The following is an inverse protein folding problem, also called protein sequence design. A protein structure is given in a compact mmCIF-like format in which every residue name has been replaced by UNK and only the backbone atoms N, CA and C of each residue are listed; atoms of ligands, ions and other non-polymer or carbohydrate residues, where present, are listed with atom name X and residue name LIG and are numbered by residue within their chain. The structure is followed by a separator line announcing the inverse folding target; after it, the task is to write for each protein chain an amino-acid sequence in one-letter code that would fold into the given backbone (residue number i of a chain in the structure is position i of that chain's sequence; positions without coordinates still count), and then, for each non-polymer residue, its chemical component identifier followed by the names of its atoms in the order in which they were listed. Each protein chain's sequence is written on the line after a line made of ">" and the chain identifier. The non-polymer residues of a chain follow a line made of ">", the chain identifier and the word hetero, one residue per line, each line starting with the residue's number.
data_IF_266028761014
#
_entry.id   IF_266028761014
#
_cell.length_a   1.000
_cell.length_b   1.000
_cell.length_c   1.000
_cell.angle_alpha   90.00
_cell.angle_beta   90.00
_cell.angle_gamma   90.00
#
_symmetry.space_group_name_H-M   'P 1'
#
loop_
_entity.id
_entity.type
_entity.pdbx_description
1 polymer ?
#
# COMPACT_ATOMS: atom_id res chain seq x y z
N UNK A 1 17.06 13.37 44.31
CA UNK A 1 16.18 14.21 43.01
C UNK A 1 16.29 13.57 42.33
N UNK A 2 16.16 12.61 41.78
CA UNK A 2 15.69 12.39 40.22
C UNK A 2 14.88 13.38 39.38
N UNK A 3 16.01 14.05 38.19
CA UNK A 3 15.05 14.84 37.18
C UNK A 3 14.45 13.70 36.27
N UNK A 4 12.94 13.54 36.12
CA UNK A 4 12.54 12.97 34.87
C UNK A 4 12.48 13.73 33.71
N UNK A 5 13.20 13.37 32.42
CA UNK A 5 13.18 13.89 31.10
C UNK A 5 11.77 14.04 30.88
N UNK A 6 11.35 15.17 30.41
CA UNK A 6 9.90 15.63 30.23
C UNK A 6 10.07 15.17 28.23
N UNK A 7 8.64 14.55 28.48
CA UNK A 7 8.38 14.23 26.34
C UNK A 7 8.87 15.34 25.81
N UNK A 8 9.65 15.12 24.68
CA UNK A 8 9.82 15.95 23.60
C UNK A 8 8.32 16.03 22.89
N UNK A 9 7.60 17.34 22.93
CA UNK A 9 6.78 17.30 21.50
C UNK A 9 6.94 17.33 20.29
N UNK A 10 7.13 16.11 19.86
CA UNK A 10 7.18 16.12 17.80
C UNK A 10 6.17 16.81 17.49
N UNK A 11 6.00 18.04 17.05
CA UNK A 11 5.25 18.30 16.11
C UNK A 11 4.88 17.77 14.61
N UNK A 12 3.64 17.25 14.78
CA UNK A 12 2.94 16.74 13.59
C UNK A 12 2.96 18.17 12.24
N UNK A 13 2.94 17.52 10.84
CA UNK A 13 3.04 18.33 10.37
C UNK A 13 1.29 17.51 9.75
N UNK A 14 0.75 18.32 9.92
CA UNK A 14 -1.08 17.37 9.36
C UNK A 14 -0.62 17.23 7.70
N UNK A 15 -0.75 16.58 6.77
CA UNK A 15 -0.56 16.37 5.27
C UNK A 15 -2.51 15.90 4.96
N UNK A 16 -3.41 17.24 4.58
CA UNK A 16 -4.65 16.77 3.64
C UNK A 16 -3.63 16.16 2.49
N UNK A 17 -4.89 15.31 2.16
CA UNK A 17 -5.08 14.85 0.27
C UNK A 17 -6.51 14.25 0.18
N UNK A 18 -6.80 15.65 -0.37
CA UNK A 18 -8.31 16.04 -1.09
C UNK A 18 -9.39 15.37 -0.64
N UNK A 19 -10.30 15.89 0.07
CA UNK A 19 -11.37 16.49 -0.05
C UNK A 19 -11.77 16.51 -1.24
N UNK A 20 -12.70 15.87 -2.13
CA UNK A 20 -13.46 15.86 -2.91
C UNK A 20 -14.89 15.92 -2.75
N UNK A 21 -15.03 17.68 -2.98
CA UNK A 21 -16.70 17.96 -2.25
C UNK A 21 -17.61 16.56 -2.68
N UNK A 22 -18.28 15.98 -1.85
CA UNK A 22 -19.04 14.86 -2.41
C UNK A 22 -20.45 15.39 -2.54
N UNK A 23 -20.96 15.36 -4.03
CA UNK A 23 -22.22 15.93 -4.61
C UNK A 23 -23.21 15.81 -3.15
N UNK A 24 -24.13 16.68 -2.87
CA UNK A 24 -24.67 16.23 -1.69
C UNK A 24 -26.20 15.86 -1.67
N UNK A 25 -25.19 14.42 -2.68
CA UNK A 25 -27.11 13.76 -2.69
C UNK A 25 -26.52 12.37 -3.12
N UNK A 26 -25.92 11.73 -2.44
CA UNK A 26 -26.16 10.14 -1.97
C UNK A 26 -27.50 9.68 -1.08
N UNK A 27 -28.48 9.45 -1.97
CA UNK A 27 -29.77 9.27 -0.97
C UNK A 27 -29.32 7.94 -0.38
N UNK A 28 -29.49 7.65 0.56
CA UNK A 28 -29.44 6.58 1.70
C UNK A 28 -30.31 5.68 1.24
N UNK A 29 -30.31 4.54 0.58
CA UNK A 29 -30.73 3.88 0.41
C UNK A 29 -31.11 2.15 1.62
N UNK A 30 -32.03 2.40 2.42
CA UNK A 30 -32.16 1.66 3.76
C UNK A 30 -32.32 0.59 2.92
N UNK A 31 -31.80 -0.88 3.99
CA UNK A 31 -32.12 -1.91 3.32
C UNK A 31 -31.33 -2.62 2.27
N UNK A 32 -30.22 -2.51 1.70
CA UNK A 32 -29.06 -3.32 1.42
C UNK A 32 -28.40 -4.42 1.63
N UNK A 33 -28.69 -5.76 2.23
CA UNK A 33 -28.14 -6.63 2.91
C UNK A 33 -26.73 -6.78 2.48
N UNK A 34 -24.92 -6.43 2.79
CA UNK A 34 -23.91 -5.96 2.31
C UNK A 34 -23.83 -7.77 1.68
N UNK A 35 -23.09 -7.49 0.56
CA UNK A 35 -22.76 -8.73 -0.65
C UNK A 35 -22.23 -9.98 0.48
N UNK A 36 -22.29 -11.25 0.80
CA UNK A 36 -21.99 -12.20 1.37
C UNK A 36 -20.48 -12.65 1.10
N UNK A 37 -20.10 -12.15 0.00
CA UNK A 37 -18.36 -12.66 0.01
C UNK A 37 -18.01 -10.97 0.67
N UNK A 38 -18.46 -9.67 0.75
CA UNK A 38 -17.93 -8.56 1.08
C UNK A 38 -17.79 -8.70 2.37
N UNK A 39 -18.71 -9.59 3.02
CA UNK A 39 -19.21 -9.40 4.78
C UNK A 39 -17.91 -10.84 5.53
N UNK A 40 -17.63 -11.78 4.24
CA UNK A 40 -16.66 -12.50 4.94
C UNK A 40 -15.39 -12.08 4.57
N UNK A 41 -15.11 -11.61 3.64
CA UNK A 41 -13.68 -10.64 3.77
C UNK A 41 -13.72 -9.57 4.88
N UNK A 42 -14.41 -8.28 5.43
CA UNK A 42 -14.56 -8.42 6.45
C UNK A 42 -14.08 -8.68 7.24
N UNK A 43 -14.86 -10.04 7.96
CA UNK A 43 -15.11 -11.20 8.68
C UNK A 43 -12.72 -11.18 9.02
N UNK A 44 -12.87 -11.90 7.82
CA UNK A 44 -11.63 -12.04 7.73
C UNK A 44 -10.29 -11.46 7.91
N UNK A 45 -10.70 -9.60 7.55
CA UNK A 45 -9.66 -8.38 7.50
C UNK A 45 -9.69 -8.23 9.35
N UNK A 46 -10.67 -7.89 9.57
CA UNK A 46 -11.20 -7.88 11.05
C UNK A 46 -9.80 -8.78 12.09
N UNK A 47 -10.27 -10.35 11.84
CA UNK A 47 -9.55 -11.45 12.47
C UNK A 47 -8.09 -10.89 12.04
N UNK A 48 -8.01 -10.59 10.88
CA UNK A 48 -5.99 -10.67 10.72
C UNK A 48 -5.33 -9.32 11.34
N UNK A 49 -6.08 -8.19 12.54
CA UNK A 49 -5.29 -7.08 12.22
C UNK A 49 -5.83 -7.31 13.95
N UNK A 50 -5.24 -6.39 14.50
CA UNK A 50 -5.21 -5.74 16.10
C UNK A 50 -5.48 -4.41 16.29
N UNK A 51 -6.24 -3.88 17.18
CA UNK A 51 -5.90 -2.65 17.94
C UNK A 51 -4.66 -2.72 18.93
N UNK A 52 -4.07 -2.02 18.85
CA UNK A 52 -2.81 -1.59 19.58
C UNK A 52 -3.11 -1.14 20.90
N UNK A 53 -2.37 -1.12 21.80
CA UNK A 53 -2.50 -0.74 23.23
C UNK A 53 -3.34 0.99 23.40
N UNK A 54 -4.40 1.16 23.15
CA UNK A 54 -4.62 2.69 23.32
C UNK A 54 -5.82 2.67 21.89
N UNK A 55 -5.73 1.78 21.47
CA UNK A 55 -6.55 2.09 19.94
C UNK A 55 -8.48 1.62 20.40
N UNK A 56 -8.74 1.89 20.02
CA UNK A 56 -10.50 1.42 19.42
C UNK A 56 -11.12 1.36 18.41
N UNK A 57 -10.45 1.10 17.05
CA UNK A 57 -10.33 1.14 16.03
C UNK A 57 -11.99 0.47 15.33
N UNK A 58 -11.26 -0.99 16.18
CA UNK A 58 -12.75 -2.11 15.66
C UNK A 58 -13.73 -2.71 16.49
N UNK A 59 -13.43 -1.14 17.55
CA UNK A 59 -14.58 -1.33 18.67
C UNK A 59 -16.28 -1.10 17.94
N UNK A 60 -16.30 -0.89 16.77
CA UNK A 60 -17.50 -0.42 15.91
C UNK A 60 -17.89 -1.95 14.86
N UNK A 61 -16.36 -2.95 14.86
CA UNK A 61 -16.29 -3.93 13.99
C UNK A 61 -16.88 -5.30 14.76
N UNK A 62 -18.49 -5.08 15.08
CA UNK A 62 -18.71 -6.15 16.29
C UNK A 62 -19.84 -7.38 15.34
N UNK A 63 -20.11 -7.10 13.86
CA UNK A 63 -20.45 -8.16 13.03
C UNK A 63 -21.91 -8.73 13.50
N UNK A 64 -22.44 -7.61 15.01
CA UNK A 64 -23.83 -7.80 15.07
C UNK A 64 -24.48 -6.70 14.92
N UNK A 65 -24.22 -5.68 13.91
CA UNK A 65 -24.34 -4.35 13.20
C UNK A 65 -24.37 -4.70 12.02
N UNK A 66 -24.22 -3.41 11.12
CA UNK A 66 -24.46 -3.90 9.91
C UNK A 66 -23.25 -3.04 9.52
N UNK A 67 -22.21 -3.74 8.51
CA UNK A 67 -20.67 -3.81 8.12
C UNK A 67 -20.48 -2.12 7.49
N UNK A 68 -21.43 -1.92 6.62
CA UNK A 68 -21.16 -0.30 5.98
C UNK A 68 -21.13 1.08 7.59
N UNK A 69 -21.86 0.44 8.47
CA UNK A 69 -21.26 1.23 9.32
C UNK A 69 -20.24 1.11 10.42
N UNK A 70 -19.49 0.55 10.47
CA UNK A 70 -17.96 0.18 11.20
C UNK A 70 -16.74 1.53 10.58
N UNK A 71 -16.02 1.61 11.44
CA UNK A 71 -15.45 2.78 11.50
C UNK A 71 -14.36 2.30 10.49
N UNK A 72 -13.92 3.37 9.21
CA UNK A 72 -13.62 3.17 7.95
C UNK A 72 -13.95 1.82 6.73
N UNK A 73 -15.34 1.00 7.12
CA UNK A 73 -16.61 0.84 5.36
C UNK A 73 -16.85 1.68 4.92
N UNK A 74 -16.83 2.33 3.73
CA UNK A 74 -17.77 2.48 2.69
C UNK A 74 -18.50 1.65 1.83
N UNK A 75 -20.08 1.77 1.85
CA UNK A 75 -20.68 0.89 0.95
C UNK A 75 -21.35 2.02 0.26
N UNK A 76 -21.77 1.46 -1.17
CA UNK A 76 -22.19 1.76 -2.51
C UNK A 76 -23.71 0.57 -2.31
N UNK A 77 -24.75 0.90 -2.38
CA UNK A 77 -25.47 -0.44 -2.32
C UNK A 77 -24.87 -1.35 -1.47
N UNK A 78 -24.56 -3.14 -1.94
CA UNK A 78 -24.39 -3.88 -1.14
C UNK A 78 -22.99 -4.02 -1.20
N UNK A 79 -22.25 -3.29 -1.55
CA UNK A 79 -20.60 -3.41 -2.11
C UNK A 79 -20.13 -2.32 -1.23
N UNK A 80 -18.78 -3.01 -0.86
CA UNK A 80 -17.61 -2.18 -0.03
C UNK A 80 -16.82 -1.37 -0.71
N UNK A 81 -17.31 -0.14 -0.98
CA UNK A 81 -16.39 0.69 -2.34
C UNK A 81 -14.93 0.87 -1.58
N UNK A 82 -14.99 1.59 -0.44
CA UNK A 82 -13.95 2.00 0.22
C UNK A 82 -13.74 1.41 1.60
N UNK A 83 -12.33 0.61 1.89
CA UNK A 83 -11.82 0.50 3.35
C UNK A 83 -10.75 1.02 3.65
N UNK A 84 -10.61 1.57 4.65
CA UNK A 84 -9.43 3.03 5.48
C UNK A 84 -9.06 2.28 6.79
N UNK A 85 -8.20 1.34 6.83
CA UNK A 85 -7.95 0.55 8.03
C UNK A 85 -6.69 1.61 8.61
N UNK A 86 -7.22 2.09 9.46
CA UNK A 86 -6.40 3.14 10.82
C UNK A 86 -6.71 4.27 10.66
N UNK A 87 -8.10 4.70 10.35
CA UNK A 87 -8.09 6.34 9.92
C UNK A 87 -8.27 6.47 11.41
N UNK A 88 -7.54 8.08 12.18
CA UNK A 88 -7.91 8.67 13.42
C UNK A 88 -9.08 9.12 13.26
N UNK A 89 -10.08 9.54 12.98
CA UNK A 89 -11.36 9.87 13.72
C UNK A 89 -11.80 8.45 14.13
N UNK A 90 -11.29 7.87 14.23
CA UNK A 90 -11.67 6.12 14.97
C UNK A 90 -10.96 6.10 15.96
N UNK A 91 -10.51 7.08 16.70
CA UNK A 91 -9.50 6.61 18.11
C UNK A 91 -7.99 6.19 18.02
N UNK A 92 -7.75 5.45 16.90
CA UNK A 92 -6.54 4.70 16.63
C UNK A 92 -5.19 5.13 16.74
N UNK A 93 -3.81 5.19 18.21
CA UNK A 93 -2.53 4.97 17.75
C UNK A 93 -2.04 4.17 16.64
N UNK A 94 -3.25 3.66 15.64
CA UNK A 94 -2.41 2.19 14.86
C UNK A 94 -3.02 0.89 15.47
N UNK A 95 -2.72 0.08 13.85
CA UNK A 95 -3.51 -1.06 14.10
C UNK A 95 -2.03 -2.09 14.37
N UNK A 96 -1.98 -3.56 14.71
CA UNK A 96 -1.08 -4.53 14.16
C UNK A 96 -1.30 -5.51 13.28
N UNK A 97 -0.82 -6.99 13.12
CA UNK A 97 -1.48 -7.79 12.43
C UNK A 97 -0.74 -7.64 10.87
N UNK A 98 -1.61 -9.02 10.30
CA UNK A 98 -1.30 -8.98 8.85
C UNK A 98 -2.70 -8.14 7.85
N UNK A 99 -2.15 -7.33 6.71
CA UNK A 99 -3.25 -6.98 5.53
C UNK A 99 -3.94 -8.72 5.16
N UNK A 100 -5.10 -9.12 5.29
CA UNK A 100 -5.79 -10.62 4.89
C UNK A 100 -5.72 -10.12 3.87
N UNK A 101 -5.52 -11.64 2.60
CA UNK A 101 -5.50 -11.56 1.33
C UNK A 101 -7.35 -11.61 0.53
N UNK A 102 -8.40 -11.81 1.94
CA UNK A 102 -9.88 -11.27 2.00
C UNK A 102 -10.11 -10.36 1.09
N UNK A 103 -9.25 -9.08 1.35
CA UNK A 103 -9.44 -7.55 0.25
C UNK A 103 -9.67 -7.97 -1.10
N UNK A 104 -8.96 -8.89 -1.61
CA UNK A 104 -9.41 -9.59 -3.19
C UNK A 104 -10.61 -9.65 -3.33
N UNK A 105 -11.40 -10.19 -2.25
CA UNK A 105 -12.36 -10.36 -2.35
C UNK A 105 -13.34 -8.88 -2.44
N UNK A 106 -13.12 -8.32 -2.16
CA UNK A 106 -14.21 -7.03 -2.32
C UNK A 106 -14.35 -6.50 -3.84
N UNK A 107 -14.98 -6.78 -4.62
CA UNK A 107 -14.95 -6.59 -5.82
C UNK A 107 -15.12 -5.30 -6.46
N UNK A 108 -15.72 -4.85 -5.60
CA UNK A 108 -16.17 -3.07 -6.02
C UNK A 108 -15.37 -2.24 -5.43
N UNK A 109 -14.42 -2.56 -4.40
CA UNK A 109 -13.13 -1.65 -3.97
C UNK A 109 -12.55 -1.16 -4.70
N UNK A 110 -12.94 0.49 -4.57
CA UNK A 110 -12.63 1.88 -5.54
C UNK A 110 -10.98 2.44 -4.77
N UNK A 111 -11.29 2.10 -3.37
CA UNK A 111 -10.37 2.62 -2.33
C UNK A 111 -9.98 1.93 -1.02
N UNK A 112 -8.70 1.69 -1.14
CA UNK A 112 -8.42 1.48 -0.26
C UNK A 112 -6.98 2.42 0.59
N UNK A 113 -7.56 2.75 1.90
CA UNK A 113 -6.23 3.43 2.43
C UNK A 113 -5.92 2.70 3.52
N UNK A 114 -4.65 2.75 3.64
CA UNK A 114 -4.17 2.02 5.19
C UNK A 114 -3.34 3.31 5.98
N UNK A 115 -3.85 3.87 7.34
CA UNK A 115 -2.99 4.99 8.04
C UNK A 115 -2.07 4.19 8.94
N UNK A 116 -0.70 4.38 8.55
CA UNK A 116 0.63 3.95 9.50
C UNK A 116 1.10 4.38 10.65
N UNK A 117 1.30 2.98 11.69
CA UNK A 117 1.63 3.77 13.27
C UNK A 117 1.97 3.09 13.78
N UNK A 118 2.06 1.41 13.94
CA UNK A 118 2.67 0.52 14.81
C UNK A 118 2.51 -0.80 14.69
N UNK A 119 2.66 -1.13 13.75
CA UNK A 119 2.67 -3.18 13.36
C UNK A 119 3.72 -3.34 14.39
N UNK A 120 3.87 -3.96 15.43
CA UNK A 120 4.81 -4.51 16.01
C UNK A 120 4.63 -5.89 16.00
N UNK A 121 5.71 -7.11 15.59
CA UNK A 121 6.16 -8.29 15.42
C UNK A 121 5.22 -9.13 14.42
N UNK A 122 5.63 -9.10 13.14
CA UNK A 122 5.37 -9.79 12.08
C UNK A 122 4.14 -9.27 10.98
N UNK A 123 4.28 -8.15 10.76
CA UNK A 123 4.00 -7.93 9.36
C UNK A 123 4.57 -8.88 8.27
N UNK A 124 3.06 -8.97 7.46
CA UNK A 124 3.69 -10.23 6.01
C UNK A 124 4.56 -9.57 5.20
N UNK A 125 5.64 -10.58 4.96
CA UNK A 125 6.95 -10.55 3.96
C UNK A 125 6.64 -10.12 2.75
N UNK A 126 5.44 -10.34 2.46
CA UNK A 126 4.81 -10.36 1.41
C UNK A 126 3.55 -9.40 1.03
N UNK A 127 3.11 -8.04 0.31
CA UNK A 127 2.05 -7.55 0.01
C UNK A 127 1.30 -8.36 -1.76
N UNK A 128 0.34 -9.15 -1.80
CA UNK A 128 0.03 -9.49 -2.72
C UNK A 128 -1.60 -8.90 -3.06
N UNK A 129 -1.46 -7.64 -4.10
CA UNK A 129 -2.71 -7.62 -4.55
C UNK A 129 -3.18 -7.10 -5.92
N UNK A 130 -2.16 -8.28 -6.60
CA UNK A 130 -2.27 -8.64 -8.04
C UNK A 130 -3.75 -9.04 -8.54
N UNK A 131 -3.71 -8.59 -9.92
CA UNK A 131 -5.16 -8.74 -10.39
C UNK A 131 -6.68 -8.86 -10.34
N UNK A 132 -6.28 -7.51 -9.60
CA UNK A 132 -7.83 -7.11 -9.16
C UNK A 132 -7.77 -5.55 -9.85
N UNK A 133 -9.17 -5.09 -9.68
CA UNK A 133 -9.73 -3.83 -10.46
C UNK A 133 -9.03 -2.43 -9.64
N UNK A 134 -8.21 -2.37 -8.54
CA UNK A 134 -8.06 -1.58 -7.63
C UNK A 134 -7.42 -0.34 -8.48
N UNK A 135 -8.30 0.99 -8.31
CA UNK A 135 -8.04 2.06 -8.87
C UNK A 135 -7.36 3.46 -7.56
N UNK A 136 -6.51 4.23 -8.22
CA UNK A 136 -6.26 5.59 -7.43
C UNK A 136 -4.74 5.10 -6.93
N UNK A 137 -4.46 6.07 -6.21
CA UNK A 137 -2.55 5.71 -5.94
C UNK A 137 -2.19 4.94 -4.82
N UNK A 138 -0.92 4.21 -5.01
CA UNK A 138 -0.48 3.53 -4.04
C UNK A 138 0.55 4.80 -2.88
N UNK A 139 -0.02 4.93 -1.38
CA UNK A 139 -0.12 5.33 -0.22
C UNK A 139 1.52 5.25 0.01
N UNK A 140 2.29 6.52 0.07
CA UNK A 140 3.60 6.51 0.59
C UNK A 140 4.06 5.61 1.96
N UNK A 141 2.83 5.61 2.83
CA UNK A 141 3.06 4.28 3.81
C UNK A 141 3.68 2.95 3.31
N UNK A 142 3.36 2.61 2.43
CA UNK A 142 3.89 1.16 1.90
C UNK A 142 4.75 0.88 1.64
N UNK A 143 5.70 2.27 0.92
CA UNK A 143 6.82 2.11 0.80
C UNK A 143 7.76 2.35 2.14
N UNK A 144 7.22 2.38 3.10
CA UNK A 144 8.01 2.92 4.69
C UNK A 144 7.97 1.52 5.32
N UNK A 145 7.03 0.55 4.89
CA UNK A 145 7.26 -0.80 5.95
C UNK A 145 8.34 -1.26 6.23
N UNK A 146 8.95 -1.64 6.96
CA UNK A 146 10.44 -2.43 7.40
C UNK A 146 10.27 -3.59 7.14
N UNK A 147 9.17 -4.65 7.23
CA UNK A 147 9.40 -5.60 7.34
C UNK A 147 9.02 -6.22 5.84
N UNK A 148 8.52 -5.65 4.80
CA UNK A 148 7.90 -5.76 3.88
C UNK A 148 9.17 -5.95 2.54
N UNK A 149 9.13 -7.72 2.28
CA UNK A 149 10.17 -7.46 1.56
C UNK A 149 9.97 -7.87 -0.16
N UNK A 150 8.46 -8.14 -0.76
CA UNK A 150 8.00 -8.21 -1.40
C UNK A 150 6.70 -7.41 -1.64
N UNK A 151 6.65 -6.74 -2.71
CA UNK A 151 5.07 -5.64 -3.07
C UNK A 151 5.01 -6.21 -4.67
N UNK A 152 3.24 -6.54 -4.78
CA UNK A 152 2.92 -7.27 -5.84
C UNK A 152 1.76 -6.82 -6.12
N UNK A 153 1.70 -5.41 -6.96
CA UNK A 153 0.37 -4.81 -7.23
C UNK A 153 -0.41 -5.26 -8.92
N UNK A 154 0.96 -6.21 -9.35
CA UNK A 154 0.43 -6.11 -10.79
C UNK A 154 -1.01 -6.34 -11.31
N UNK A 155 -1.40 -6.36 -12.39
CA UNK A 155 -2.60 -6.14 -12.77
C UNK A 155 -3.82 -5.49 -12.71
N UNK A 156 -3.57 -4.21 -12.01
CA UNK A 156 -5.00 -3.47 -11.58
C UNK A 156 -5.18 -2.14 -12.59
N UNK A 157 -5.71 -0.90 -11.60
CA UNK A 157 -6.26 0.23 -12.19
C UNK A 157 -5.41 1.21 -11.70
N UNK A 158 -4.38 0.98 -10.36
CA UNK A 158 -3.67 1.65 -9.71
C UNK A 158 -2.78 3.32 -11.03
N UNK A 159 -2.66 4.36 -10.49
CA UNK A 159 -2.41 5.67 -11.27
C UNK A 159 -2.14 6.71 -9.92
N UNK A 160 -1.32 7.33 -11.29
CA UNK A 160 -0.24 8.70 -10.51
C UNK A 160 0.91 8.02 -10.38
N UNK A 161 1.32 8.74 -9.31
CA UNK A 161 3.34 8.61 -9.30
C UNK A 161 3.34 6.98 -8.52
N UNK A 162 4.63 6.68 -8.59
CA UNK A 162 4.99 5.69 -7.82
C UNK A 162 5.50 6.05 -6.61
N UNK A 163 5.52 5.53 -5.40
CA UNK A 163 5.97 6.26 -4.26
C UNK A 163 7.24 5.82 -3.49
N UNK A 164 7.79 6.52 -2.90
CA UNK A 164 9.45 6.24 -2.17
C UNK A 164 9.24 4.78 -1.92
N UNK A 165 9.63 3.77 -1.86
CA UNK A 165 9.91 2.62 -1.36
C UNK A 165 11.35 2.28 -0.50
N UNK A 166 11.72 2.79 0.16
CA UNK A 166 12.64 3.08 1.41
C UNK A 166 12.91 2.02 2.42
N UNK A 167 12.03 1.20 2.60
CA UNK A 167 12.47 0.08 3.30
C UNK A 167 13.32 -0.52 2.57
N UNK A 168 14.87 -1.05 3.43
CA UNK A 168 16.01 -2.35 3.32
C UNK A 168 15.23 -3.50 3.08
N UNK A 169 14.51 -4.10 3.96
CA UNK A 169 13.85 -5.17 3.37
C UNK A 169 13.23 -5.88 2.19
N UNK A 170 12.88 -4.55 1.67
CA UNK A 170 12.29 -5.07 0.06
C UNK A 170 13.24 -5.42 -0.96
N UNK A 171 12.48 -6.74 -1.26
CA UNK A 171 13.50 -7.35 -2.54
C UNK A 171 12.67 -7.62 -3.99
N UNK A 172 11.55 -7.32 -3.75
CA UNK A 172 10.80 -7.50 -4.77
C UNK A 172 9.56 -6.83 -4.99
N UNK A 173 9.55 -6.38 -6.37
CA UNK A 173 8.69 -4.76 -6.44
C UNK A 173 7.73 -5.23 -8.01
N UNK A 174 6.89 -5.63 -8.01
CA UNK A 174 5.90 -5.92 -9.19
C UNK A 174 5.20 -4.77 -9.52
N UNK A 175 4.73 -3.63 -10.12
CA UNK A 175 4.28 -2.86 -10.50
C UNK A 175 3.90 -3.20 -12.03
N UNK A 176 3.72 -4.27 -13.05
CA UNK A 176 3.46 -4.02 -14.35
C UNK A 176 1.82 -3.83 -14.49
N UNK A 177 1.33 -3.97 -15.65
CA UNK A 177 -0.02 -3.56 -16.09
C UNK A 177 -0.60 -2.89 -15.03
N UNK A 178 -0.47 -1.59 -15.20
CA UNK A 178 -1.17 -0.61 -14.26
C UNK A 178 -0.97 0.79 -14.90
N UNK A 179 -1.15 1.90 -14.64
CA UNK A 179 -1.72 2.70 -14.53
C UNK A 179 -0.55 4.48 -14.17
N UNK A 180 0.36 4.05 -13.69
CA UNK A 180 1.29 4.46 -13.37
C UNK A 180 1.78 6.04 -14.08
N UNK A 181 2.26 6.77 -13.42
CA UNK A 181 2.70 7.86 -14.64
C UNK A 181 3.76 8.89 -13.83
N UNK A 182 4.69 9.73 -14.69
CA UNK A 182 5.20 10.52 -14.07
C UNK A 182 7.19 10.20 -13.88
N UNK A 183 7.96 10.66 -13.12
CA UNK A 183 9.22 10.08 -13.06
C UNK A 183 9.96 9.10 -11.91
N UNK A 184 10.43 8.67 -12.00
CA UNK A 184 11.24 7.43 -10.99
C UNK A 184 12.78 8.55 -10.35
N UNK A 185 12.18 8.92 -9.16
CA UNK A 185 13.47 9.75 -8.06
C UNK A 185 14.77 8.44 -8.21
N UNK A 186 15.76 9.11 -8.34
CA UNK A 186 16.85 8.12 -8.16
C UNK A 186 16.89 7.59 -6.58
N UNK A 187 16.44 8.11 -5.49
CA UNK A 187 16.19 7.26 -4.46
C UNK A 187 14.49 6.92 -4.20
N UNK A 188 14.08 6.87 -5.08
CA UNK A 188 13.07 5.88 -4.73
C UNK A 188 12.75 4.78 -4.66
N UNK A 189 13.63 3.72 -4.86
CA UNK A 189 13.82 2.75 -4.66
C UNK A 189 14.75 2.11 -3.74
N UNK A 190 15.02 0.83 -2.99
CA UNK A 190 16.37 0.53 -2.01
C UNK A 190 16.86 -0.15 -3.01
N UNK A 191 18.45 -0.17 -2.10
CA UNK A 191 19.38 -0.78 -3.04
C UNK A 191 19.57 -2.46 -2.46
N UNK A 192 18.57 -2.82 -1.98
CA UNK A 192 18.08 -4.42 -1.34
C UNK A 192 17.43 -4.80 -2.20
N UNK A 193 16.86 -4.61 -3.57
CA UNK A 193 16.04 -4.75 -4.41
C UNK A 193 16.81 -6.10 -5.57
N UNK A 194 15.94 -7.21 -5.80
CA UNK A 194 16.96 -7.85 -6.62
C UNK A 194 15.33 -8.32 -7.83
N UNK A 195 14.30 -8.09 -7.62
CA UNK A 195 13.27 -7.74 -8.84
C UNK A 195 12.63 -6.81 -9.02
N UNK A 196 12.72 -6.25 -10.24
CA UNK A 196 11.83 -5.15 -10.72
C UNK A 196 11.28 -5.11 -11.68
N UNK A 197 9.88 -5.07 -11.49
CA UNK A 197 9.14 -5.19 -13.07
C UNK A 197 8.04 -4.04 -12.74
N UNK A 198 7.90 -3.03 -13.80
CA UNK A 198 7.56 -1.64 -13.95
C UNK A 198 7.05 -1.78 -15.34
N UNK A 199 6.63 -2.89 -16.04
CA UNK A 199 6.36 -3.07 -17.59
C UNK A 199 4.61 -2.41 -17.69
N UNK A 200 4.42 -1.89 -18.79
CA UNK A 200 3.23 -2.09 -19.31
C UNK A 200 2.43 -0.55 -18.20
N UNK A 201 3.08 0.49 -18.17
CA UNK A 201 2.64 1.85 -17.49
C UNK A 201 2.79 3.16 -18.71
N UNK A 202 3.24 4.27 -17.99
CA UNK A 202 2.37 5.82 -18.45
C UNK A 202 3.87 6.13 -17.88
N UNK A 203 5.36 5.64 -17.18
CA UNK A 203 6.52 6.27 -16.39
C UNK A 203 7.41 6.51 -17.72
N UNK A 204 7.94 7.82 -16.89
CA UNK A 204 8.40 8.78 -18.26
C UNK A 204 9.73 9.61 -17.34
N UNK A 205 10.39 9.66 -18.56
CA UNK A 205 11.92 10.21 -18.25
C UNK A 205 12.57 9.56 -17.72
N UNK A 206 14.18 9.81 -17.13
CA UNK A 206 15.84 9.41 -16.96
C UNK A 206 15.51 7.99 -16.14
N UNK A 207 16.00 6.96 -16.08
CA UNK A 207 16.39 6.23 -15.33
C UNK A 207 17.53 5.18 -14.76
N UNK A 208 18.93 5.54 -15.95
CA UNK A 208 19.71 5.91 -15.45
C UNK A 208 20.09 6.34 -14.35
N UNK A 209 20.28 7.04 -13.61
CA UNK A 209 20.94 7.09 -12.12
C UNK A 209 20.13 6.04 -10.97
N UNK A 210 19.37 6.03 -11.54
CA UNK A 210 18.20 5.18 -10.50
C UNK A 210 18.68 3.44 -10.56
N UNK A 211 18.88 2.69 -11.96
CA UNK A 211 19.37 1.63 -11.96
C UNK A 211 21.08 1.77 -11.63
N UNK A 212 21.89 2.88 -11.60
CA UNK A 212 22.86 2.38 -11.31
C UNK A 212 23.29 2.15 -9.92
N UNK A 213 22.23 2.85 -8.81
CA UNK A 213 22.06 2.53 -7.63
C UNK A 213 21.51 0.78 -7.19
N UNK A 214 20.95 -0.07 -8.15
CA UNK A 214 20.29 -1.19 -7.81
C UNK A 214 21.14 -2.39 -8.28
N UNK A 215 22.35 -2.03 -7.72
CA UNK A 215 23.47 -3.44 -7.88
C UNK A 215 23.09 -4.84 -7.83
N UNK A 216 21.74 -5.05 -6.70
CA UNK A 216 21.54 -6.26 -6.77
C UNK A 216 20.34 -7.27 -7.53
N UNK A 217 19.80 -6.26 -8.56
CA UNK A 217 18.94 -6.76 -9.54
C UNK A 217 18.99 -7.80 -10.50
N UNK A 218 18.20 -8.67 -10.18
CA UNK A 218 18.35 -10.29 -10.72
C UNK A 218 17.45 -10.20 -12.00
N UNK A 219 16.21 -9.15 -11.78
CA UNK A 219 15.40 -8.73 -13.02
C UNK A 219 15.12 -7.74 -13.21
N UNK A 220 14.82 -7.36 -14.55
CA UNK A 220 14.38 -6.20 -14.80
C UNK A 220 13.24 -6.14 -15.81
N UNK A 221 12.13 -5.43 -15.60
CA UNK A 221 11.62 -5.42 -17.07
C UNK A 221 11.04 -3.95 -16.87
N UNK A 222 11.34 -2.86 -17.29
CA UNK A 222 11.06 -1.84 -17.93
C UNK A 222 10.03 -1.74 -19.07
N UNK A 223 9.95 -2.36 -20.13
CA UNK A 223 9.02 -2.46 -21.26
C UNK A 223 7.92 -1.44 -21.46
N UNK A 224 7.21 -1.33 -22.43
CA UNK A 224 5.85 -0.59 -22.11
C UNK A 224 5.56 0.81 -21.62
N UNK A 225 6.92 1.52 -21.61
CA UNK A 225 6.76 2.86 -20.70
C UNK A 225 7.31 3.52 -21.66
N UNK A 226 7.39 5.07 -21.32
CA UNK A 226 7.72 6.37 -21.58
C UNK A 226 9.38 6.76 -21.19
N UNK A 227 10.03 5.68 -20.89
CA UNK A 227 11.27 6.10 -19.98
C UNK A 227 12.47 6.20 -21.05
N UNK A 228 13.50 7.58 -20.25
CA UNK A 228 14.24 7.40 -21.55
C UNK A 228 15.94 7.11 -21.09
N UNK A 229 16.67 7.83 -21.73
CA UNK A 229 17.93 7.55 -21.23
C UNK A 229 18.55 6.11 -21.29
N UNK A 230 19.98 6.41 -21.21
CA UNK A 230 20.25 4.29 -21.70
C UNK A 230 20.27 3.71 -20.26
N UNK A 231 20.13 2.34 -20.41
CA UNK A 231 20.11 1.20 -19.57
C UNK A 231 22.11 0.85 -19.20
N UNK A 232 22.60 1.37 -17.88
CA UNK A 232 23.48 1.03 -17.32
C UNK A 232 23.83 -0.46 -17.80
N UNK A 233 24.93 -0.62 -18.33
CA UNK A 233 26.01 -1.79 -18.95
C UNK A 233 25.94 -2.78 -17.72
N UNK A 234 26.20 -2.26 -16.01
CA UNK A 234 26.85 -2.78 -15.07
C UNK A 234 25.81 -3.20 -14.25
N UNK A 235 24.27 -3.18 -14.60
CA UNK A 235 23.27 -3.47 -13.92
C UNK A 235 23.40 -5.05 -13.27
N UNK A 236 23.74 -5.72 -14.18
CA UNK A 236 23.77 -7.20 -13.59
C UNK A 236 24.80 -7.58 -14.25
N UNK A 237 25.92 -7.40 -12.72
CA UNK A 237 27.21 -7.88 -12.59
C UNK A 237 27.16 -8.97 -12.38
N UNK A 238 27.21 -9.70 -13.38
CA UNK A 238 27.88 -11.52 -12.71
C UNK A 238 29.16 -11.77 -12.62
N UNK A 239 29.22 -11.95 -11.31
CA UNK A 239 30.48 -12.35 -10.81
C UNK A 239 30.44 -13.64 -11.48
N UNK A 240 30.89 -13.77 -12.62
CA UNK A 240 32.00 -14.68 -13.33
C UNK A 240 32.86 -14.68 -12.44
N UNK A 241 33.01 -16.02 -11.62
CA UNK A 241 34.30 -16.36 -11.02
C UNK A 241 35.59 -16.61 -12.07
N UNK A 242 36.47 -15.82 -12.54
CA UNK A 242 37.38 -15.99 -13.60
C UNK A 242 37.85 -16.54 -12.45
N UNK A 243 38.75 -17.75 -12.72
CA UNK A 243 39.95 -18.81 -11.54
C UNK A 243 41.04 -18.32 -12.03
N UNK A 244 41.82 -18.59 -10.55
CA UNK A 244 42.88 -18.32 -10.15
C UNK A 244 42.80 -19.98 -9.43
#
# INVERSE_FOLDING_TARGET
>A
MLFSPSPLFVTYTTIYIVELEMPSYLIFSPHAILDPIDFLALQSIRKSLDDLPGSNYFASWDFTSEPCSFGGVYCDGDKVITLSLGDPRAGSPGLTGRIDPAIEKLSALAELTIVPGRVNESLPQTLDLSFNHITGSVPRSIGTLPTLSNVILCHNRLSGTVPSFVSQSLIRLDLKNNNFSGSLSPVSLPLSLQYLSLSSNLLAGPVDRLLYRLNRLNYLDLSMNRLSDCIPGNIFTFFGGSGE
#
